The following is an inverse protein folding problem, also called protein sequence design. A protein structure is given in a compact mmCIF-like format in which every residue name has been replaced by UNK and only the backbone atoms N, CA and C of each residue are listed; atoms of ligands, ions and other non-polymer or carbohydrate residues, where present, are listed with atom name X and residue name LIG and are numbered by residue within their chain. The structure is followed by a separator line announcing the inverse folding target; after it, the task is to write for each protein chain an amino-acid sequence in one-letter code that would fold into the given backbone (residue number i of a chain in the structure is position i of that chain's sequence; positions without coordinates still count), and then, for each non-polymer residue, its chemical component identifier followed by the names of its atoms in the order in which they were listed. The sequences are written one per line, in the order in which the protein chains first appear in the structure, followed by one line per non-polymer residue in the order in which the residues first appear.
data_IF_621509483629
#
_entry.id   IF_621509483629
#
_cell.length_a   1.000
_cell.length_b   1.000
_cell.length_c   1.000
_cell.angle_alpha   90.00
_cell.angle_beta   90.00
_cell.angle_gamma   90.00
#
_symmetry.space_group_name_H-M   'P 1'
#
loop_
_entity.id
_entity.type
_entity.pdbx_description
1 polymer ?
#
# COMPACT_ATOMS: atom_id res chain seq x y z
N UNK A 1 19.15 2.33 12.34
CA UNK A 1 18.67 0.92 12.15
C UNK A 1 16.59 1.55 11.99
N UNK A 2 16.19 0.51 11.85
CA UNK A 2 14.68 0.98 11.73
C UNK A 2 13.78 0.21 12.96
N UNK A 3 13.16 1.54 13.37
CA UNK A 3 11.88 1.73 14.64
C UNK A 3 11.20 0.10 14.77
N UNK A 4 11.05 -0.54 15.87
CA UNK A 4 9.87 -1.53 15.40
C UNK A 4 8.71 -1.03 14.57
N UNK A 5 8.35 -0.08 14.44
CA UNK A 5 7.04 0.94 13.66
C UNK A 5 7.19 0.91 12.31
N UNK A 6 8.36 1.21 11.83
CA UNK A 6 8.87 0.99 10.58
C UNK A 6 9.15 -0.43 10.02
N UNK A 7 9.15 -1.48 10.77
CA UNK A 7 9.44 -3.18 10.35
C UNK A 7 7.71 -3.09 10.39
N UNK A 8 6.89 -2.80 11.64
CA UNK A 8 5.48 -3.24 11.35
C UNK A 8 5.02 -2.59 10.20
N UNK A 9 5.21 -1.33 9.78
CA UNK A 9 4.79 -0.53 8.50
C UNK A 9 5.15 -0.97 7.31
N UNK A 10 6.59 -1.63 7.14
CA UNK A 10 7.03 -2.57 6.29
C UNK A 10 6.28 -3.61 5.59
N UNK A 11 5.88 -4.14 6.80
CA UNK A 11 4.76 -5.57 6.87
C UNK A 11 3.26 -5.02 6.01
N UNK A 12 3.19 -4.00 6.62
CA UNK A 12 1.42 -3.72 6.02
C UNK A 12 1.64 -2.68 4.58
N UNK A 13 3.00 -2.50 4.50
CA UNK A 13 2.86 -2.11 3.19
C UNK A 13 3.34 -3.40 2.16
N UNK A 14 3.66 -4.14 2.65
CA UNK A 14 4.02 -5.92 1.59
C UNK A 14 2.20 -6.29 1.49
N UNK A 15 1.55 -6.30 2.36
CA UNK A 15 0.19 -7.14 2.35
C UNK A 15 -0.84 -6.15 1.80
N UNK A 16 -0.53 -4.88 1.87
CA UNK A 16 -1.43 -3.42 0.68
C UNK A 16 -0.78 -3.86 -0.51
N UNK A 17 0.32 -4.35 -0.69
CA UNK A 17 0.56 -4.55 -2.28
C UNK A 17 0.40 -5.46 -2.79
N UNK A 18 0.06 -7.06 -2.34
CA UNK A 18 -0.30 -8.41 -2.16
C UNK A 18 -1.63 -8.38 -2.34
N UNK A 19 -2.43 -7.58 -1.87
CA UNK A 19 -3.92 -7.19 -2.03
C UNK A 19 -3.99 -6.25 -3.39
N UNK A 20 -3.24 -5.63 -3.40
CA UNK A 20 -3.28 -4.47 -4.77
C UNK A 20 -2.60 -6.01 -5.69
N UNK A 21 -2.54 -5.66 -6.77
CA UNK A 21 -1.92 -6.98 -7.53
C UNK A 21 -3.04 -7.95 -8.14
N UNK A 22 -4.25 -8.58 -7.29
CA UNK A 22 -4.64 -9.07 -7.14
C UNK A 22 -5.96 -8.49 -8.19
N UNK A 23 -7.16 -9.17 -8.87
CA UNK A 23 -7.40 -9.13 -9.52
C UNK A 23 -8.85 -8.19 -9.44
N UNK A 24 -9.74 -8.99 -8.39
CA UNK A 24 -10.76 -8.40 -6.89
C UNK A 24 -10.49 -7.27 -6.04
N UNK A 25 -9.64 -6.94 -6.43
CA UNK A 25 -8.95 -5.74 -5.45
C UNK A 25 -10.02 -4.54 -5.35
N UNK A 26 -10.37 -4.61 -3.80
CA UNK A 26 -10.83 -2.93 -3.52
C UNK A 26 -9.82 -1.99 -3.76
N UNK A 27 -10.88 -0.41 -4.19
CA UNK A 27 -9.91 0.55 -4.19
C UNK A 27 -8.55 0.49 -3.23
N UNK A 28 -7.54 1.31 -3.53
CA UNK A 28 -6.35 1.52 -3.08
C UNK A 28 -6.73 2.13 -1.57
N UNK A 29 -7.48 3.17 -1.33
CA UNK A 29 -8.30 3.46 -0.22
C UNK A 29 -8.57 2.64 1.28
N UNK A 30 -9.78 1.88 0.75
CA UNK A 30 -10.10 0.57 1.41
C UNK A 30 -9.38 -0.26 1.63
N UNK A 31 -8.38 -0.90 0.90
CA UNK A 31 -6.63 -1.72 0.90
C UNK A 31 -5.96 -0.99 2.16
N UNK A 32 -5.91 0.49 2.15
CA UNK A 32 -5.03 1.11 2.89
C UNK A 32 -5.81 1.12 4.19
N UNK A 33 -6.89 1.78 4.48
CA UNK A 33 -7.51 1.39 5.56
C UNK A 33 -8.06 -0.13 6.38
N UNK A 34 -8.25 -1.25 5.69
CA UNK A 34 -7.92 -2.40 6.31
C UNK A 34 -7.02 -2.61 6.78
N UNK A 35 -5.83 -2.17 6.00
CA UNK A 35 -4.12 -2.73 6.56
C UNK A 35 -3.68 -2.10 7.75
N UNK A 36 -4.51 -0.82 8.21
CA UNK A 36 -4.65 0.20 9.42
C UNK A 36 -3.85 1.33 8.93
N UNK A 37 -3.57 2.28 7.26
CA UNK A 37 -3.12 3.02 7.42
C UNK A 37 -4.76 4.72 7.00
N UNK A 38 -4.92 4.65 8.40
CA UNK A 38 -5.65 6.43 8.06
C UNK A 38 -5.65 7.35 7.33
N UNK A 39 -4.22 7.51 7.09
CA UNK A 39 -3.78 8.81 6.52
C UNK A 39 -3.40 8.30 4.86
N UNK A 40 -3.89 8.09 3.84
CA UNK A 40 -3.87 8.12 2.81
C UNK A 40 -2.42 8.36 1.74
N UNK A 41 -1.98 10.28 2.18
CA UNK A 41 -1.18 10.86 1.39
C UNK A 41 0.48 10.04 2.19
N UNK A 42 0.67 10.20 3.88
CA UNK A 42 1.51 9.37 4.27
C UNK A 42 1.63 7.90 3.85
N UNK A 43 0.56 7.19 3.72
CA UNK A 43 0.98 5.84 2.67
C UNK A 43 1.32 5.95 1.49
N UNK A 44 0.46 6.55 0.65
CA UNK A 44 1.30 6.85 -0.44
C UNK A 44 2.74 7.34 -0.94
N UNK A 45 3.38 7.77 0.34
CA UNK A 45 4.61 8.96 0.26
C UNK A 45 5.55 7.37 0.80
N UNK A 46 4.98 6.98 1.71
CA UNK A 46 5.84 5.48 2.27
C UNK A 46 5.85 4.27 1.50
N UNK A 47 4.74 4.18 1.10
CA UNK A 47 4.48 3.20 -0.05
C UNK A 47 6.18 3.28 -1.78
N UNK A 48 5.30 4.46 -1.93
CA UNK A 48 6.11 4.77 -3.30
C UNK A 48 7.88 4.99 -2.44
N UNK A 49 8.03 5.12 -1.41
CA UNK A 49 9.84 5.23 -0.75
C UNK A 49 10.49 3.68 -0.98
N UNK A 50 9.27 2.83 -0.40
CA UNK A 50 9.28 1.51 -0.84
C UNK A 50 9.21 0.45 -2.06
N UNK A 51 8.47 0.84 -2.88
CA UNK A 51 7.99 0.05 -4.18
C UNK A 51 8.34 0.93 -5.52
N UNK A 52 9.08 2.30 -5.41
CA UNK A 52 8.96 3.13 -6.64
C UNK A 52 8.22 3.31 -7.15
N UNK A 53 7.19 2.48 -7.04
CA UNK A 53 5.48 3.09 -7.61
C UNK A 53 4.93 3.40 -6.97
N UNK A 54 3.09 4.62 -7.07
CA UNK A 54 2.05 4.51 -6.24
C UNK A 54 1.17 3.41 -6.82
N UNK A 55 0.52 3.17 -5.14
CA UNK A 55 -0.04 1.86 -5.27
C UNK A 55 -1.36 2.60 -6.11
N UNK A 56 -1.70 3.69 -6.53
CA UNK A 56 -2.79 3.81 -7.65
C UNK A 56 -2.44 3.51 -9.02
N UNK A 57 -1.36 3.29 -8.93
CA UNK A 57 -0.69 2.39 -10.44
C UNK A 57 -0.81 1.13 -10.48
N UNK A 58 -0.75 0.50 -9.17
CA UNK A 58 -0.65 -0.58 -9.36
C UNK A 58 -2.50 -1.02 -9.53
N UNK A 59 -3.39 -0.09 -8.56
CA UNK A 59 -4.64 -0.21 -9.08
C UNK A 59 -5.41 0.04 -10.90
N UNK A 60 -4.56 1.16 -11.21
CA UNK A 60 -4.81 1.56 -12.54
C UNK A 60 -4.92 0.36 -13.60
N UNK A 61 -3.24 -0.21 -13.16
CA UNK A 61 -2.97 -1.28 -14.44
C UNK A 61 -3.78 -2.51 -14.30
N UNK A 62 -4.83 -2.38 -13.45
CA UNK A 62 -5.45 -3.52 -13.17
C UNK A 62 -7.16 -3.53 -14.18
N UNK A 63 -7.11 -2.11 -14.31
CA UNK A 63 -8.69 -1.39 -14.80
C UNK A 63 -8.37 -1.37 -16.29
N UNK A 64 -7.44 -2.82 -17.16
CA UNK A 64 -7.18 -2.58 -19.01
C UNK A 64 -7.12 -3.51 -19.33
#
# INVERSE_FOLDING_TARGET
GKSPRECLTDIRLHRVHDELCCEDADSVTTVAMRWGFTHTGRFAAAFRKRYGVAPSDIARTRGR
#
